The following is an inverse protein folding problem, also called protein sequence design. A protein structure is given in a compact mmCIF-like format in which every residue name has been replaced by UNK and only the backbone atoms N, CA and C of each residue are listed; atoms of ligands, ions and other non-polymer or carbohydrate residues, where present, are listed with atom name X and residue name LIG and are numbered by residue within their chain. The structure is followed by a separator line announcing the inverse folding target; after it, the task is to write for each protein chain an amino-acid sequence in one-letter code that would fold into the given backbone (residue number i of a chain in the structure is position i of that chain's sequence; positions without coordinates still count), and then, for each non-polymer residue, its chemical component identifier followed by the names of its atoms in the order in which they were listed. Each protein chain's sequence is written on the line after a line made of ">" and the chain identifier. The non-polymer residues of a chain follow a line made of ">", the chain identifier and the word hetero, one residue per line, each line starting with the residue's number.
data_IF_627817182902
#
_entry.id   IF_627817182902
#
_cell.length_a   1.000
_cell.length_b   1.000
_cell.length_c   1.000
_cell.angle_alpha   90.00
_cell.angle_beta   90.00
_cell.angle_gamma   90.00
#
_symmetry.space_group_name_H-M   'P 1'
#
loop_
_entity.id
_entity.type
_entity.pdbx_description
1 polymer ?
#
# COMPACT_ATOMS: atom_id res chain seq x y z
N UNK A 1 -26.17 -13.98 -38.47
CA UNK A 1 -25.19 -14.93 -37.40
C UNK A 1 -23.83 -15.44 -38.02
N UNK A 2 -23.39 -15.30 -39.07
CA UNK A 2 -21.75 -15.29 -39.59
C UNK A 2 -20.88 -13.61 -38.97
N UNK A 3 -21.87 -12.38 -38.71
CA UNK A 3 -21.27 -11.53 -38.71
C UNK A 3 -21.01 -11.14 -37.13
N UNK A 4 -21.99 -11.70 -36.35
CA UNK A 4 -22.21 -11.39 -34.76
C UNK A 4 -20.82 -12.10 -34.75
N UNK A 5 -21.07 -13.89 -34.74
CA UNK A 5 -19.78 -14.31 -34.53
C UNK A 5 -18.38 -13.95 -34.60
N UNK A 6 -17.84 -13.23 -35.73
CA UNK A 6 -16.68 -12.38 -35.86
C UNK A 6 -16.63 -11.17 -35.43
N UNK A 7 -17.64 -10.33 -34.74
CA UNK A 7 -17.72 -9.50 -34.12
C UNK A 7 -17.14 -10.06 -32.36
N UNK A 8 -17.70 -10.96 -31.90
CA UNK A 8 -17.38 -11.26 -30.70
C UNK A 8 -16.18 -11.80 -30.66
N UNK A 9 -15.61 -12.22 -31.31
CA UNK A 9 -14.09 -12.86 -32.03
C UNK A 9 -13.42 -11.66 -31.57
N UNK A 10 -13.27 -10.49 -32.86
CA UNK A 10 -12.82 -9.49 -32.86
C UNK A 10 -12.68 -8.45 -31.03
N UNK A 11 -13.85 -8.56 -30.45
CA UNK A 11 -14.13 -8.27 -28.86
C UNK A 11 -13.28 -8.82 -28.12
N UNK A 12 -13.20 -10.14 -28.20
CA UNK A 12 -12.54 -10.56 -27.27
C UNK A 12 -11.09 -10.53 -27.58
N UNK A 13 -10.00 -10.66 -28.78
CA UNK A 13 -9.45 -10.45 -29.10
C UNK A 13 -8.53 -8.97 -28.63
N UNK A 14 -9.52 -8.02 -28.30
CA UNK A 14 -9.35 -6.36 -28.34
C UNK A 14 -9.26 -6.60 -26.45
N UNK A 15 -10.28 -7.09 -26.20
CA UNK A 15 -10.47 -7.23 -24.08
C UNK A 15 -9.21 -7.92 -23.91
N UNK A 16 -8.54 -9.40 -24.49
CA UNK A 16 -7.68 -9.66 -24.40
C UNK A 16 -5.96 -9.12 -24.21
N UNK A 17 -5.69 -8.39 -25.23
CA UNK A 17 -4.98 -7.33 -25.39
C UNK A 17 -4.65 -6.13 -24.67
N UNK A 18 -6.10 -6.02 -24.23
CA UNK A 18 -6.63 -5.20 -23.00
C UNK A 18 -5.99 -5.40 -21.43
N UNK A 19 -5.92 -6.89 -21.37
CA UNK A 19 -5.68 -7.16 -20.41
C UNK A 19 -4.20 -7.24 -19.96
N UNK A 20 -3.37 -7.38 -21.27
CA UNK A 20 -2.65 -7.78 -21.11
C UNK A 20 -1.45 -6.72 -20.86
N UNK A 21 -2.29 -5.16 -21.70
CA UNK A 21 -1.70 -4.39 -21.22
C UNK A 21 -1.86 -3.73 -19.99
N UNK A 22 -2.74 -4.21 -19.41
CA UNK A 22 -3.05 -4.09 -17.98
C UNK A 22 -1.81 -4.36 -16.88
N UNK A 23 -1.66 -5.68 -17.29
CA UNK A 23 -0.74 -6.41 -16.63
C UNK A 23 0.53 -6.31 -16.55
N UNK A 24 1.07 -5.79 -17.99
CA UNK A 24 2.67 -5.53 -18.30
C UNK A 24 2.73 -4.08 -19.10
N UNK A 25 2.07 -3.38 -18.84
CA UNK A 25 1.69 -1.68 -19.30
C UNK A 25 2.59 -0.96 -18.79
N UNK A 26 3.13 -1.22 -17.14
CA UNK A 26 3.99 -0.48 -16.36
C UNK A 26 5.63 -0.96 -16.85
N UNK A 27 6.19 -1.99 -17.62
CA UNK A 27 7.71 -1.94 -18.12
C UNK A 27 7.78 -1.06 -19.34
N UNK A 28 6.54 -0.82 -20.19
CA UNK A 28 6.21 0.61 -21.19
C UNK A 28 6.26 1.90 -21.10
N UNK A 29 6.06 1.94 -19.69
CA UNK A 29 5.58 3.62 -19.24
C UNK A 29 6.75 4.17 -18.78
N UNK A 30 7.53 2.70 -18.49
CA UNK A 30 8.96 2.91 -17.17
C UNK A 30 9.93 3.08 -17.87
N UNK A 31 11.00 4.11 -17.50
CA UNK A 31 12.42 4.70 -18.38
C UNK A 31 13.50 3.66 -17.44
N UNK A 32 14.19 3.40 -18.02
CA UNK A 32 15.68 2.71 -17.13
C UNK A 32 16.06 3.51 -16.11
N UNK A 33 15.86 4.74 -16.11
CA UNK A 33 16.44 5.38 -14.74
C UNK A 33 15.14 5.16 -13.58
N UNK A 34 13.96 5.37 -13.83
CA UNK A 34 12.48 4.83 -13.18
C UNK A 34 12.59 3.82 -12.89
N UNK A 35 13.00 2.84 -13.12
CA UNK A 35 13.30 1.43 -12.84
C UNK A 35 14.11 1.20 -11.57
N UNK A 36 15.20 1.79 -12.15
CA UNK A 36 16.47 1.78 -11.16
C UNK A 36 16.23 2.72 -9.80
N UNK A 37 15.21 3.73 -9.98
CA UNK A 37 15.28 4.88 -8.62
C UNK A 37 13.99 3.81 -7.95
N UNK A 38 13.26 3.23 -8.65
CA UNK A 38 12.22 1.96 -7.81
C UNK A 38 13.01 1.15 -6.99
N UNK A 39 13.77 0.36 -8.09
CA UNK A 39 14.44 -0.76 -7.42
C UNK A 39 15.31 -0.26 -6.30
N UNK A 40 16.10 0.99 -6.22
CA UNK A 40 17.30 1.20 -5.53
C UNK A 40 16.06 2.13 -4.19
N UNK A 41 14.97 2.68 -4.34
CA UNK A 41 13.95 3.12 -3.50
C UNK A 41 13.54 2.02 -2.57
N UNK A 42 13.17 1.13 -2.95
CA UNK A 42 12.19 -0.01 -2.45
C UNK A 42 13.82 -1.22 -1.46
N UNK A 43 14.53 -1.33 -2.21
CA UNK A 43 15.59 -2.03 -1.89
C UNK A 43 16.66 -2.00 -0.52
N UNK A 44 16.70 -0.56 -0.54
CA UNK A 44 17.29 0.06 0.27
C UNK A 44 16.51 0.16 2.15
N UNK A 45 15.66 0.14 2.16
CA UNK A 45 15.11 0.51 3.55
C UNK A 45 15.36 -0.81 4.25
N UNK A 46 15.15 0.01 5.51
CA UNK A 46 14.95 -0.40 6.94
C UNK A 46 13.30 -1.47 6.80
N UNK A 47 13.91 -3.24 7.17
CA UNK A 47 12.84 -4.32 7.03
C UNK A 47 12.26 -3.88 8.19
N UNK A 48 10.97 -3.70 8.20
CA UNK A 48 9.94 -3.80 9.53
C UNK A 48 9.90 -5.28 10.23
N UNK A 49 10.33 -5.51 11.45
CA UNK A 49 10.00 -6.33 12.28
C UNK A 49 8.55 -7.31 12.23
N UNK A 50 8.75 -8.23 12.04
CA UNK A 50 7.57 -9.58 11.69
C UNK A 50 6.37 -9.10 12.34
N UNK A 51 6.68 -8.74 13.92
CA UNK A 51 5.66 -8.38 14.67
C UNK A 51 4.42 -7.43 14.20
N UNK A 52 5.30 -6.44 13.64
CA UNK A 52 4.60 -5.17 12.92
C UNK A 52 3.82 -5.43 12.25
N UNK A 53 4.55 -6.18 11.13
CA UNK A 53 3.96 -7.00 9.65
C UNK A 53 2.71 -7.30 9.65
N UNK A 54 2.54 -8.64 10.97
CA UNK A 54 2.03 -9.35 11.26
C UNK A 54 0.50 -8.86 11.90
N UNK A 55 0.73 -7.70 13.00
CA UNK A 55 0.05 -6.83 13.35
C UNK A 55 -1.22 -6.43 12.08
N UNK A 56 0.03 -5.78 10.98
CA UNK A 56 -0.65 -4.91 10.30
C UNK A 56 -1.53 -5.70 9.40
N UNK A 57 -0.87 -6.92 8.78
CA UNK A 57 -1.67 -7.70 8.22
C UNK A 57 -2.98 -8.23 8.79
N UNK A 58 -3.09 -7.96 10.25
CA UNK A 58 -4.09 -9.23 11.02
C UNK A 58 -5.05 -8.65 11.01
N UNK A 59 -4.76 -6.73 11.14
CA UNK A 59 -5.76 -5.52 11.09
C UNK A 59 -6.45 -5.15 9.97
N UNK A 60 -5.62 -5.72 8.60
CA UNK A 60 -5.92 -5.23 7.56
C UNK A 60 -5.61 -6.90 6.50
N UNK A 61 -6.75 -7.39 6.79
CA UNK A 61 -6.78 -9.01 6.32
C UNK A 61 -6.62 -9.15 4.80
N UNK A 62 -5.21 -10.10 4.63
CA UNK A 62 -4.95 -10.44 3.53
C UNK A 62 -3.92 -9.00 2.25
N UNK A 63 -3.70 -8.19 3.37
CA UNK A 63 -3.17 -6.83 3.00
C UNK A 63 -1.74 -7.12 2.55
N UNK A 64 -1.36 -8.95 2.76
CA UNK A 64 0.35 -8.71 2.35
C UNK A 64 0.21 -10.16 1.04
N UNK A 65 -1.13 -10.11 0.51
CA UNK A 65 -1.28 -10.76 -0.29
C UNK A 65 -2.59 -10.36 -1.56
N UNK A 66 -3.39 -9.75 -0.97
CA UNK A 66 -3.94 -9.02 -1.96
C UNK A 66 -3.26 -8.15 -2.78
N UNK A 67 -3.69 -7.89 -4.32
CA UNK A 67 -2.80 -6.94 -5.45
C UNK A 67 -3.78 -6.39 -5.82
N UNK A 68 -3.32 -5.29 -7.22
CA UNK A 68 -4.27 -4.09 -7.48
C UNK A 68 -5.64 -4.65 -8.36
N UNK A 69 -5.84 -5.66 -8.41
CA UNK A 69 -6.87 -6.41 -9.38
C UNK A 69 -7.86 -6.80 -8.44
N UNK A 70 -7.59 -7.18 -7.27
CA UNK A 70 -8.31 -7.37 -6.01
C UNK A 70 -9.37 -6.44 -5.72
N UNK A 71 -8.57 -5.23 -5.54
CA UNK A 71 -9.04 -3.56 -5.79
C UNK A 71 -10.04 -3.39 -6.59
N UNK A 72 -9.54 -3.55 -8.03
CA UNK A 72 -10.77 -3.23 -9.00
C UNK A 72 -12.38 -4.02 -9.21
N UNK A 73 -11.93 -5.42 -8.65
CA UNK A 73 -12.66 -6.41 -8.26
C UNK A 73 -13.94 -5.95 -7.16
N UNK A 74 -13.13 -5.24 -5.95
CA UNK A 74 -13.95 -4.83 -5.38
C UNK A 74 -14.76 -3.63 -5.37
N UNK A 75 -14.21 -2.61 -6.34
CA UNK A 75 -14.88 -1.81 -6.56
C UNK A 75 -16.26 -1.70 -7.30
N UNK A 76 -15.65 -2.83 -8.27
CA UNK A 76 -17.18 -3.14 -9.44
C UNK A 76 -18.03 -4.02 -8.37
N UNK A 77 -17.54 -4.76 -7.53
CA UNK A 77 -18.30 -5.38 -6.81
C UNK A 77 -19.71 -4.54 -5.88
N UNK A 78 -19.43 -3.31 -6.01
CA UNK A 78 -19.81 -2.39 -4.59
C UNK A 78 -19.35 -2.63 -3.61
N UNK A 79 -18.30 -3.18 -3.07
CA UNK A 79 -17.46 -3.74 -1.91
C UNK A 79 -16.56 -2.09 -1.52
N UNK A 80 -16.73 -1.32 -0.66
CA UNK A 80 -16.05 -0.26 -0.25
C UNK A 80 -14.74 -0.73 0.76
N UNK A 81 -14.01 -1.50 -0.25
CA UNK A 81 -13.05 -1.95 0.81
C UNK A 81 -11.84 -0.53 0.46
N UNK A 82 -11.17 0.10 2.02
CA UNK A 82 -10.18 0.98 1.92
C UNK A 82 -8.77 0.41 1.09
N UNK A 83 -8.25 1.31 0.35
CA UNK A 83 -7.03 1.42 -0.67
C UNK A 83 -6.04 1.18 0.28
N UNK A 84 -6.00 1.69 1.48
CA UNK A 84 -5.14 0.90 2.66
C UNK A 84 -4.61 -0.56 2.82
N UNK A 85 -5.62 -1.58 1.91
CA UNK A 85 -5.11 -2.73 2.06
C UNK A 85 -4.51 -3.56 0.52
N UNK A 86 -3.85 -2.79 0.29
CA UNK A 86 -2.55 -2.59 -0.93
C UNK A 86 -1.38 -1.99 -0.57
N UNK A 87 -0.39 -2.38 0.01
CA UNK A 87 1.33 -2.06 0.09
C UNK A 87 1.68 -1.18 -1.06
N UNK A 88 1.86 -2.24 -2.41
CA UNK A 88 2.10 -1.99 -3.13
C UNK A 88 1.62 -0.68 -4.22
N UNK A 89 0.01 -0.65 -3.75
CA UNK A 89 -0.57 0.35 -4.81
C UNK A 89 -0.23 1.63 -3.95
N UNK A 90 -0.35 1.59 -2.35
CA UNK A 90 0.25 2.90 -1.96
C UNK A 90 1.50 3.50 -2.47
N UNK A 91 2.72 2.30 -2.32
CA UNK A 91 4.03 2.38 -3.21
C UNK A 91 3.85 2.91 -4.27
N UNK A 92 3.05 2.82 -4.64
CA UNK A 92 2.67 3.45 -6.37
C UNK A 92 2.65 4.55 -6.27
N UNK A 93 1.66 4.95 -5.95
CA UNK A 93 1.36 6.80 -5.01
C UNK A 93 2.29 7.54 -4.98
N UNK A 94 3.40 6.76 -3.78
CA UNK A 94 4.35 7.66 -2.74
C UNK A 94 5.60 7.42 -4.39
N UNK A 95 5.65 6.71 -5.25
CA UNK A 95 6.35 7.34 -6.48
C UNK A 95 6.38 8.21 -7.04
N UNK A 96 4.88 7.66 -7.85
CA UNK A 96 4.34 8.50 -8.88
C UNK A 96 4.70 9.81 -9.29
N UNK A 97 4.98 10.52 -8.48
CA UNK A 97 5.39 12.26 -8.74
C UNK A 97 6.86 12.58 -8.66
N UNK A 98 7.63 11.39 -7.95
CA UNK A 98 9.14 11.32 -8.23
C UNK A 98 9.69 10.60 -9.73
N UNK A 99 8.31 9.98 -10.53
CA UNK A 99 9.11 9.63 -11.72
C UNK A 99 8.89 10.16 -12.97
N UNK A 100 9.48 9.95 -13.84
CA UNK A 100 9.91 11.01 -14.92
C UNK A 100 8.99 10.26 -15.94
N UNK A 101 7.98 9.83 -16.08
CA UNK A 101 6.58 9.27 -16.82
C UNK A 101 6.06 10.41 -17.17
N UNK A 102 5.97 10.66 -19.14
CA UNK A 102 5.65 11.08 -20.03
C UNK A 102 3.36 10.79 -19.64
N UNK A 103 3.22 12.36 -19.98
CA UNK A 103 1.74 12.51 -19.77
C UNK A 103 1.08 11.49 -18.34
N UNK A 104 1.36 12.19 -17.39
CA UNK A 104 1.07 11.19 -15.99
C UNK A 104 -0.32 11.76 -15.98
N UNK A 105 -1.37 10.27 -15.96
CA UNK A 105 -2.59 10.42 -15.71
C UNK A 105 -3.06 8.78 -14.52
N UNK A 106 -4.07 9.19 -14.22
CA UNK A 106 -4.44 8.07 -12.51
C UNK A 106 -3.96 6.43 -13.31
N UNK A 107 -4.26 6.21 -14.50
CA UNK A 107 -4.31 4.90 -14.72
C UNK A 107 -2.74 4.80 -14.77
N UNK A 108 -2.00 5.48 -15.24
CA UNK A 108 -0.57 5.08 -15.29
C UNK A 108 -0.11 4.48 -13.54
N UNK A 109 -1.03 4.84 -12.38
CA UNK A 109 -0.49 4.42 -11.41
C UNK A 109 -1.20 3.34 -10.92
N UNK A 110 -1.81 2.64 -11.56
CA UNK A 110 -2.59 0.96 -11.71
C UNK A 110 -1.26 0.08 -12.15
N UNK A 111 -0.79 0.77 -13.56
CA UNK A 111 0.18 0.52 -14.50
C UNK A 111 1.75 -0.33 -13.94
N UNK A 112 1.84 1.36 -13.10
CA UNK A 112 2.86 1.10 -12.13
C UNK A 112 2.84 0.26 -10.51
N UNK A 113 1.33 -0.04 -10.12
CA UNK A 113 1.23 -0.57 -9.32
C UNK A 113 1.37 -2.01 -9.51
N UNK A 114 0.88 -2.73 -11.03
CA UNK A 114 1.21 -4.07 -11.76
C UNK A 114 2.66 -4.25 -11.21
N UNK A 115 3.35 -3.39 -11.98
CA UNK A 115 4.68 -3.28 -12.30
C UNK A 115 5.69 -3.66 -10.95
N UNK A 116 5.01 -2.92 -9.67
CA UNK A 116 5.92 -2.94 -8.38
C UNK A 116 5.55 -4.27 -7.73
N UNK A 117 4.14 -4.80 -8.37
CA UNK A 117 3.51 -6.30 -7.62
C UNK A 117 4.12 -7.78 -8.49
N UNK A 118 4.81 -7.00 -9.99
CA UNK A 118 5.21 -8.17 -10.53
C UNK A 118 7.03 -8.67 -9.65
N UNK A 119 7.20 -7.44 -9.28
CA UNK A 119 8.72 -7.57 -8.88
C UNK A 119 9.46 -7.29 -7.47
N UNK A 120 8.14 -7.17 -6.69
CA UNK A 120 8.57 -6.70 -5.22
C UNK A 120 6.96 -7.57 -4.57
N UNK A 121 7.17 -8.22 -3.42
CA UNK A 121 6.19 -8.47 -2.40
C UNK A 121 5.57 -7.36 -1.84
N UNK A 122 4.43 -7.76 -1.60
CA UNK A 122 3.27 -6.65 -0.99
C UNK A 122 3.93 -6.08 0.86
N UNK A 123 5.17 -7.62 1.40
CA UNK A 123 6.02 -6.79 2.40
C UNK A 123 6.70 -6.28 2.24
N UNK A 124 7.51 -6.23 1.05
CA UNK A 124 8.71 -5.30 0.54
C UNK A 124 7.71 -3.64 0.23
N UNK A 125 7.09 -3.23 -0.23
CA UNK A 125 6.24 -2.46 -0.53
C UNK A 125 5.92 -1.53 0.64
N UNK A 126 5.49 -2.93 1.83
CA UNK A 126 5.26 -2.15 3.10
C UNK A 126 6.29 -1.69 3.85
N UNK A 127 7.61 -2.06 3.95
CA UNK A 127 9.01 -1.68 4.24
C UNK A 127 8.97 -0.18 3.67
N UNK A 128 8.89 0.04 2.22
CA UNK A 128 9.16 1.00 2.07
C UNK A 128 8.10 2.05 2.45
N UNK A 129 6.96 1.64 1.93
CA UNK A 129 5.76 2.73 2.81
C UNK A 129 6.25 3.51 3.86
N UNK A 130 6.30 2.11 5.34
CA UNK A 130 6.54 2.81 6.53
C UNK A 130 8.06 3.20 6.52
N UNK A 131 9.13 2.77 6.10
CA UNK A 131 10.27 3.22 6.59
C UNK A 131 10.35 4.90 6.05
N UNK A 132 9.89 5.15 5.11
CA UNK A 132 9.63 6.48 4.12
C UNK A 132 8.59 7.64 4.75
N UNK A 133 8.05 6.93 5.64
CA UNK A 133 6.33 8.03 5.62
C UNK A 133 6.98 9.29 6.67
N UNK A 134 6.21 10.72 6.65
CA UNK A 134 6.39 11.87 7.48
C UNK A 134 5.49 11.65 8.42
N UNK A 135 5.71 10.87 9.74
CA UNK A 135 4.92 11.23 11.19
C UNK A 135 4.66 12.08 11.40
N UNK A 136 4.84 13.59 10.76
CA UNK A 136 5.32 14.74 11.62
C UNK A 136 6.44 14.74 12.86
N UNK A 137 6.42 16.49 12.88
CA UNK A 137 7.61 16.88 13.94
C UNK A 137 8.95 15.40 13.59
N UNK A 138 9.46 15.66 12.41
CA UNK A 138 10.77 15.46 11.60
C UNK A 138 10.65 13.86 11.86
N UNK A 139 9.72 13.21 12.44
CA UNK A 139 9.98 11.43 12.55
C UNK A 139 9.62 10.36 11.27
N UNK A 140 10.75 10.36 10.36
CA UNK A 140 10.42 10.07 9.50
C UNK A 140 10.94 8.09 9.47
N UNK A 141 9.91 7.70 9.29
CA UNK A 141 10.15 5.93 9.63
C UNK A 141 10.09 5.11 10.86
N UNK A 142 9.81 4.02 10.94
CA UNK A 142 9.20 3.53 11.61
C UNK A 142 9.86 3.72 13.36
N UNK A 143 11.24 3.21 13.38
CA UNK A 143 12.27 3.49 14.24
C UNK A 143 11.79 5.20 14.67
N UNK A 144 12.01 6.12 13.73
CA UNK A 144 12.01 6.96 14.51
C UNK A 144 10.90 7.80 15.45
N UNK A 145 9.29 7.05 14.59
CA UNK A 145 8.21 7.27 15.76
C UNK A 145 8.00 6.43 16.47
N UNK A 146 8.76 5.39 16.48
CA UNK A 146 8.61 4.34 17.83
C UNK A 146 9.45 4.83 19.10
N UNK A 147 10.81 5.37 18.76
CA UNK A 147 11.50 5.98 19.54
C UNK A 147 10.89 7.17 20.21
N UNK A 148 10.43 8.39 19.62
CA UNK A 148 9.50 9.38 19.90
C UNK A 148 8.44 9.21 20.53
N UNK A 149 7.54 8.28 20.63
CA UNK A 149 6.11 8.06 21.18
C UNK A 149 6.49 7.05 22.55
N UNK A 150 7.14 6.44 22.81
CA UNK A 150 7.63 5.03 23.58
C UNK A 150 8.79 4.72 23.96
N UNK A 151 9.90 5.92 23.48
CA UNK A 151 11.17 5.42 23.94
C UNK A 151 11.38 3.72 23.75
N UNK A 152 11.06 3.21 23.00
CA UNK A 152 11.31 2.27 22.52
C UNK A 152 11.45 1.53 21.05
N UNK A 153 11.98 0.36 20.98
CA UNK A 153 12.77 -0.29 19.31
C UNK A 153 10.89 -1.00 18.76
N UNK A 154 10.72 -0.77 17.73
CA UNK A 154 9.90 -0.92 16.98
C UNK A 154 9.26 -2.45 16.99
N UNK A 155 10.64 -3.60 17.32
CA UNK A 155 10.51 -5.00 17.83
C UNK A 155 9.48 -5.30 19.12
N UNK A 156 9.46 -4.61 19.72
CA UNK A 156 9.05 -3.92 21.61
C UNK A 156 7.88 -3.81 21.66
N UNK A 157 7.30 -2.81 20.16
CA UNK A 157 5.98 -2.40 20.66
C UNK A 157 4.81 -3.22 20.87
N UNK A 158 4.25 -2.73 21.61
CA UNK A 158 2.84 -3.95 22.38
C UNK A 158 1.53 -3.27 20.76
N UNK A 159 0.74 -4.69 21.07
CA UNK A 159 -0.17 -4.54 19.61
C UNK A 159 -1.19 -2.82 19.72
N UNK A 160 -1.33 -2.28 20.71
CA UNK A 160 -1.91 -0.81 21.35
C UNK A 160 -1.08 0.29 21.02
N UNK A 161 0.18 0.25 20.79
CA UNK A 161 1.32 1.00 20.43
C UNK A 161 1.36 1.29 18.84
N UNK A 162 1.61 -0.12 18.36
CA UNK A 162 1.32 -0.51 17.00
C UNK A 162 0.09 0.06 16.35
N UNK A 163 -0.96 0.29 17.05
CA UNK A 163 -2.08 0.96 16.64
C UNK A 163 -2.00 2.25 16.88
N UNK A 164 -1.71 3.05 17.57
CA UNK A 164 -1.25 4.27 17.68
C UNK A 164 -0.11 5.00 16.09
N UNK A 165 0.80 3.89 15.84
CA UNK A 165 1.30 4.25 14.88
C UNK A 165 0.74 4.12 13.74
N UNK A 166 -0.31 2.98 13.29
CA UNK A 166 -1.08 3.18 12.51
C UNK A 166 -2.13 3.97 11.98
N UNK A 167 -2.39 4.48 13.29
CA UNK A 167 -3.50 6.13 13.71
C UNK A 167 -2.73 6.50 12.99
N UNK A 168 -1.84 6.96 13.07
CA UNK A 168 -0.75 8.17 12.50
C UNK A 168 -0.30 7.78 10.82
N UNK A 169 0.10 6.82 10.61
CA UNK A 169 0.09 6.55 8.97
C UNK A 169 -1.27 7.11 8.51
N UNK A 170 -2.47 6.58 8.81
CA UNK A 170 -3.67 6.44 8.50
C UNK A 170 -3.69 8.39 8.14
N UNK A 171 -3.89 9.07 8.54
CA UNK A 171 -3.82 10.81 8.96
C UNK A 171 -3.14 11.21 9.80
N UNK A 172 -1.95 11.88 9.94
CA UNK A 172 -0.75 11.98 11.37
C UNK A 172 -1.66 13.13 11.59
N UNK A 173 -2.09 14.12 10.97
CA UNK A 173 -2.79 15.62 11.47
C UNK A 173 -3.41 15.28 12.31
N UNK A 174 -4.64 14.44 11.36
CA UNK A 174 -5.91 14.07 12.63
C UNK A 174 -5.44 13.67 13.83
N UNK A 175 -4.63 12.55 13.62
CA UNK A 175 -4.56 11.65 14.68
C UNK A 175 -3.28 11.65 15.55
N UNK A 176 -2.83 12.95 15.30
CA UNK A 176 -2.02 13.35 16.19
C UNK A 176 -1.76 13.59 17.92
N UNK A 177 -1.37 12.83 18.60
CA UNK A 177 -1.67 12.45 20.07
C UNK A 177 -1.43 14.10 20.75
N UNK A 178 -0.56 14.72 20.38
CA UNK A 178 -0.18 16.46 20.95
C UNK A 178 -1.28 17.17 20.85
N UNK A 179 -1.69 17.26 19.65
CA UNK A 179 -2.89 17.94 18.99
C UNK A 179 -4.25 17.67 19.26
N UNK A 180 -4.90 16.64 18.75
CA UNK A 180 -6.00 15.65 19.35
C UNK A 180 -5.63 14.46 20.31
N UNK A 181 -5.48 14.11 21.34
CA UNK A 181 -5.26 13.30 22.20
C UNK A 181 -6.53 12.18 22.33
N UNK A 182 -7.53 12.36 22.11
CA UNK A 182 -8.76 12.08 22.29
C UNK A 182 -8.98 11.05 21.14
N UNK A 183 -9.04 11.82 20.19
CA UNK A 183 -9.22 10.62 18.95
C UNK A 183 -7.99 9.85 18.78
N UNK A 184 -6.46 10.12 18.89
CA UNK A 184 -5.28 9.39 18.65
C UNK A 184 -6.05 8.09 19.87
N UNK A 185 -5.94 8.34 21.04
CA UNK A 185 -6.38 7.09 21.75
C UNK A 185 -7.54 6.25 21.26
N UNK A 186 -8.83 7.13 20.96
CA UNK A 186 -9.81 6.42 20.22
C UNK A 186 -9.48 5.23 18.67
N UNK A 187 -8.78 6.15 18.33
CA UNK A 187 -7.93 5.69 16.71
C UNK A 187 -7.44 4.33 16.87
N UNK A 188 -6.11 4.29 18.22
CA UNK A 188 -5.34 3.03 18.80
C UNK A 188 -6.02 1.98 19.00
N UNK A 189 -7.52 2.52 20.20
CA UNK A 189 -8.20 1.76 20.18
C UNK A 189 -8.66 0.47 19.39
N UNK A 190 -9.20 1.27 18.06
CA UNK A 190 -9.85 0.57 17.00
C UNK A 190 -8.94 0.05 16.44
N UNK A 191 -7.80 0.48 16.08
CA UNK A 191 -7.05 -0.50 15.56
C UNK A 191 -6.23 -1.91 16.62
N UNK A 192 -6.30 -2.14 17.99
CA UNK A 192 -6.36 -2.87 18.47
C UNK A 192 -7.70 -3.40 18.83
N UNK A 193 -8.72 -3.22 18.84
CA UNK A 193 -9.47 -4.15 18.83
C UNK A 193 -10.22 -4.88 17.68
N UNK A 194 -9.62 -4.40 16.05
CA UNK A 194 -9.52 -5.18 14.81
C UNK A 194 -8.46 -6.19 14.81
N UNK A 195 -7.64 -5.70 15.34
CA UNK A 195 -6.56 -7.04 15.50
C UNK A 195 -6.39 -8.59 16.76
N UNK A 196 -7.41 -7.74 17.87
CA UNK A 196 -7.89 -9.31 18.52
C UNK A 196 -9.44 -9.64 18.36
N UNK A 197 -10.33 -8.92 17.84
CA UNK A 197 -11.30 -9.22 16.96
C UNK A 197 -10.27 -10.61 15.58
N UNK A 198 -9.99 -10.18 14.68
CA UNK A 198 -9.32 -11.00 13.55
C UNK A 198 -8.34 -12.38 14.16
N UNK A 199 -7.69 -11.69 15.53
CA UNK A 199 -7.26 -13.17 16.17
C UNK A 199 -8.04 -14.34 16.48
N UNK A 200 -8.86 -14.15 16.58
CA UNK A 200 -9.96 -15.19 17.39
C UNK A 200 -10.91 -15.72 16.26
N UNK A 201 -10.51 -15.81 14.94
CA UNK A 201 -11.14 -15.64 13.87
C UNK A 201 -10.53 -16.89 13.16
#
# INVERSE_FOLDING_TARGET
>A
MKYLKRILIVLFFLFSMFIMYMEFGGRYILNKNDRRIITWSIRTNSKLPESFTDFYNTVYLNSLFRNSWDLVIDTFSGLKTPRKECPCSQTANLLFPVLTIKNKNSFDIFLLSRYLEQHYTQKECLNFNFSNFDFLENRKGTEQISQSLFNKQVKTLQPIEMGEILALYENPVRNNRNRNPERAKSRAQHFYDLYSENLNK
#
